data_IF_403947664808
#
_entry.id   IF_403947664808
#
_cell.length_a   1.000
_cell.length_b   1.000
_cell.length_c   1.000
_cell.angle_alpha   90.00
_cell.angle_beta   90.00
_cell.angle_gamma   90.00
#
_symmetry.space_group_name_H-M   'P 1'
#
loop_
_entity.id
_entity.type
_entity.pdbx_description
1 polymer ?
#
# COMPACT_ATOMS: atom_id res chain seq x y z
N UNK A 1 32.56 15.04 -6.48
CA UNK A 1 31.48 16.42 -6.39
C UNK A 1 31.83 16.66 -4.65
N UNK A 2 32.66 15.67 -4.09
CA UNK A 2 33.02 16.06 -2.95
C UNK A 2 33.93 17.42 -2.56
N UNK A 3 35.16 17.57 -3.35
CA UNK A 3 35.87 18.12 -3.78
C UNK A 3 35.63 20.04 -4.17
N UNK A 4 33.91 20.31 -4.55
CA UNK A 4 33.57 21.13 -4.99
C UNK A 4 32.46 21.91 -4.01
N UNK A 5 32.18 21.15 -2.81
CA UNK A 5 31.30 21.40 -1.95
C UNK A 5 32.33 21.81 -0.92
N UNK A 6 33.62 21.09 -0.46
CA UNK A 6 34.50 21.78 0.58
C UNK A 6 35.44 23.07 0.51
N UNK A 7 34.99 23.32 -0.78
CA UNK A 7 35.35 24.36 -1.42
C UNK A 7 34.60 25.37 -1.04
N UNK A 8 33.32 25.39 -0.51
CA UNK A 8 32.47 26.55 -0.57
C UNK A 8 31.85 27.04 1.05
N UNK A 9 33.07 26.26 2.04
CA UNK A 9 33.08 26.13 3.45
C UNK A 9 31.77 25.86 3.99
N UNK A 10 30.98 25.40 3.63
CA UNK A 10 29.33 24.64 4.00
C UNK A 10 29.63 23.56 5.14
N UNK A 11 28.92 24.23 6.39
CA UNK A 11 28.64 23.36 7.91
C UNK A 11 28.82 21.41 7.27
N UNK A 12 29.99 21.37 8.48
CA UNK A 12 30.03 19.68 7.86
C UNK A 12 28.49 18.83 8.02
N UNK A 13 27.48 19.63 8.70
CA UNK A 13 26.12 18.97 8.54
C UNK A 13 25.40 19.08 7.41
N UNK A 14 25.51 20.12 7.13
CA UNK A 14 24.52 20.81 5.44
C UNK A 14 25.51 19.43 4.39
N UNK A 15 26.45 18.84 4.19
CA UNK A 15 27.34 18.32 3.77
C UNK A 15 26.71 17.01 3.31
N UNK A 16 26.87 16.27 4.92
CA UNK A 16 27.04 14.77 5.17
C UNK A 16 24.87 14.95 5.04
N UNK A 17 24.04 15.73 4.72
CA UNK A 17 22.29 16.07 4.69
C UNK A 17 22.40 16.14 3.05
N UNK A 18 23.32 16.44 2.46
CA UNK A 18 23.34 16.88 0.86
C UNK A 18 23.45 15.22 0.14
N UNK A 19 24.70 14.96 0.64
CA UNK A 19 25.31 13.68 0.21
C UNK A 19 24.50 12.07 0.91
N UNK A 20 24.67 12.12 1.44
CA UNK A 20 24.25 11.23 2.85
C UNK A 20 22.46 11.26 2.05
N UNK A 21 21.81 12.00 2.48
CA UNK A 21 20.23 12.30 2.08
C UNK A 21 19.74 12.41 1.06
N UNK A 22 20.36 12.66 0.09
CA UNK A 22 19.78 13.09 -1.29
C UNK A 22 20.49 11.29 -2.02
N UNK A 23 21.39 11.21 -1.80
CA UNK A 23 22.33 10.34 -2.80
C UNK A 23 21.87 9.24 -2.27
N UNK A 24 21.55 8.91 -0.98
CA UNK A 24 20.81 7.54 0.01
C UNK A 24 19.25 7.66 -0.38
N UNK A 25 18.79 8.59 -0.50
CA UNK A 25 17.44 8.49 -0.58
C UNK A 25 17.21 8.06 -1.94
N UNK A 26 17.98 8.69 -3.10
CA UNK A 26 17.60 8.44 -5.05
C UNK A 26 18.30 6.86 -4.91
N UNK A 27 19.13 6.29 -4.13
CA UNK A 27 19.53 5.36 -4.60
C UNK A 27 18.55 4.27 -4.28
N UNK A 28 17.62 4.43 -2.96
CA UNK A 28 16.46 3.64 -2.58
C UNK A 28 15.36 3.81 -2.99
N UNK A 29 15.06 4.80 -3.61
CA UNK A 29 14.15 5.11 -4.99
C UNK A 29 14.36 4.24 -5.89
N UNK A 30 15.82 4.11 -6.40
CA UNK A 30 16.01 3.76 -7.73
C UNK A 30 16.03 2.20 -7.58
N UNK A 31 16.78 1.60 -6.29
CA UNK A 31 16.66 0.36 -5.79
C UNK A 31 14.91 -0.40 -5.98
N UNK A 32 14.41 0.18 -5.54
CA UNK A 32 12.64 -0.20 -6.08
C UNK A 32 12.20 -0.14 -6.78
N UNK A 33 12.98 0.05 -8.08
CA UNK A 33 12.11 0.85 -9.13
C UNK A 33 12.15 -0.38 -9.89
N UNK A 34 13.27 -2.04 -10.02
CA UNK A 34 13.04 -2.75 -10.66
C UNK A 34 12.00 -3.73 -9.96
N UNK A 35 11.55 -3.58 -9.04
CA UNK A 35 10.45 -4.23 -8.09
C UNK A 35 9.18 -3.72 -8.58
N UNK A 36 9.36 -2.48 -8.58
CA UNK A 36 7.70 -1.95 -9.03
C UNK A 36 7.59 -2.60 -10.16
N UNK A 37 8.55 -2.37 -11.50
CA UNK A 37 8.51 -3.04 -12.97
C UNK A 37 7.82 -4.44 -12.84
N UNK A 38 8.70 -5.05 -12.32
CA UNK A 38 8.64 -6.67 -12.42
C UNK A 38 7.24 -6.72 -11.66
N UNK A 39 7.16 -6.39 -11.08
CA UNK A 39 5.01 -6.19 -9.86
C UNK A 39 4.04 -5.85 -11.30
N UNK A 40 4.45 -4.52 -11.61
CA UNK A 40 3.38 -4.32 -12.22
C UNK A 40 3.14 -4.90 -14.03
N UNK A 41 4.85 -5.61 -14.26
CA UNK A 41 4.25 -6.47 -15.56
C UNK A 41 3.82 -8.15 -15.25
N UNK A 42 3.65 -8.06 -13.99
CA UNK A 42 2.97 -9.40 -13.31
C UNK A 42 1.21 -9.27 -13.57
N UNK A 43 1.42 -8.01 -12.76
CA UNK A 43 -0.01 -7.63 -12.44
C UNK A 43 -0.81 -7.47 -14.13
N UNK A 44 -0.17 -6.77 -15.34
CA UNK A 44 -0.60 -6.72 -16.53
C UNK A 44 -0.63 -8.00 -16.97
N UNK A 45 -0.25 -9.09 -17.24
CA UNK A 45 -0.52 -10.53 -17.13
C UNK A 45 -1.06 -11.39 -16.29
N UNK A 46 -1.45 -10.83 -15.45
CA UNK A 46 -2.45 -11.56 -14.66
C UNK A 46 -4.13 -11.14 -15.13
N UNK A 47 -4.32 -9.48 -15.39
CA UNK A 47 -5.14 -8.47 -15.81
C UNK A 47 -5.85 -9.54 -17.10
N UNK A 48 -4.53 -9.23 -18.24
CA UNK A 48 -4.58 -9.59 -19.91
C UNK A 48 -5.33 -11.36 -20.02
N UNK A 49 -4.76 -12.17 -19.02
CA UNK A 49 -5.28 -13.34 -19.13
C UNK A 49 -6.93 -14.04 -18.61
N UNK A 50 -7.51 -12.37 -17.70
CA UNK A 50 -8.65 -12.57 -17.12
C UNK A 50 -8.73 -13.09 -16.17
N UNK A 51 -7.33 -13.76 -15.50
CA UNK A 51 -7.38 -14.43 -14.37
C UNK A 51 -8.00 -13.65 -12.88
N UNK A 52 -7.95 -11.96 -13.21
CA UNK A 52 -8.73 -11.13 -12.10
C UNK A 52 -10.12 -11.28 -12.37
N UNK A 53 -10.94 -11.63 -13.41
CA UNK A 53 -11.85 -11.56 -13.97
C UNK A 53 -13.18 -13.34 -12.88
N UNK A 54 -12.05 -14.07 -13.32
CA UNK A 54 -12.52 -15.46 -12.52
C UNK A 54 -12.29 -15.23 -11.18
N UNK A 55 -11.22 -14.58 -10.46
CA UNK A 55 -11.05 -14.62 -8.99
C UNK A 55 -12.16 -13.46 -8.32
N UNK A 56 -12.40 -12.20 -9.12
CA UNK A 56 -13.61 -12.13 -8.30
C UNK A 56 -14.92 -12.71 -8.35
N UNK A 57 -15.39 -13.38 -9.43
CA UNK A 57 -16.45 -14.12 -9.49
C UNK A 57 -16.68 -15.22 -8.49
N UNK A 58 -15.50 -15.71 -7.95
CA UNK A 58 -14.88 -16.93 -7.06
C UNK A 58 -15.78 -16.61 -5.63
N UNK A 59 -15.03 -14.78 -6.00
CA UNK A 59 -14.72 -14.47 -4.65
C UNK A 59 -16.18 -13.74 -4.06
N UNK A 60 -16.67 -13.34 -4.84
CA UNK A 60 -18.51 -12.38 -5.12
C UNK A 60 -19.45 -13.04 -3.90
N UNK A 61 -19.58 -14.68 -3.96
CA UNK A 61 -20.35 -15.08 -3.46
C UNK A 61 -19.95 -14.83 -1.97
N UNK A 62 -18.48 -14.88 -1.17
CA UNK A 62 -18.21 -14.57 0.10
C UNK A 62 -18.08 -13.03 0.53
N UNK A 63 -17.90 -12.07 -0.33
CA UNK A 63 -17.96 -10.88 -0.32
C UNK A 63 -19.51 -9.87 -0.04
N UNK A 64 -20.23 -10.70 -0.88
CA UNK A 64 -21.73 -10.27 -0.57
C UNK A 64 -22.22 -11.02 0.81
N UNK A 65 -21.77 -11.57 1.26
CA UNK A 65 -22.19 -11.65 2.94
C UNK A 65 -21.67 -10.33 3.70
N UNK A 66 -20.43 -10.43 3.31
CA UNK A 66 -19.87 -9.00 3.87
C UNK A 66 -20.73 -7.75 3.62
N UNK A 67 -21.18 -7.67 2.62
CA UNK A 67 -22.14 -6.42 2.20
C UNK A 67 -20.68 -5.47 0.89
N UNK A 68 -20.26 -6.21 0.18
CA UNK A 68 -18.91 -5.82 -0.85
C UNK A 68 -19.25 -6.67 -2.16
N UNK A 69 -18.92 -5.52 -2.98
CA UNK A 69 -19.77 -6.24 -4.45
C UNK A 69 -18.12 -7.28 -4.68
N UNK A 70 -18.55 -8.18 -5.36
CA UNK A 70 -17.31 -9.06 -5.66
C UNK A 70 -16.19 -8.60 -6.60
N UNK A 71 -16.48 -7.56 -7.33
CA UNK A 71 -15.37 -6.85 -8.37
C UNK A 71 -14.41 -5.55 -7.31
N UNK A 72 -15.16 -5.61 -6.02
CA UNK A 72 -13.93 -4.68 -4.88
C UNK A 72 -12.90 -5.10 -4.67
N UNK A 73 -12.90 -6.85 -4.58
CA UNK A 73 -11.53 -7.30 -4.25
C UNK A 73 -10.41 -7.31 -4.90
N UNK A 74 -10.68 -7.22 -6.17
CA UNK A 74 -9.99 -7.10 -7.54
C UNK A 74 -9.04 -5.61 -6.60
N UNK A 75 -9.26 -5.16 -7.09
CA UNK A 75 -8.63 -3.25 -6.39
C UNK A 75 -8.13 -3.67 -5.07
N UNK A 76 -8.24 -4.45 -4.20
CA UNK A 76 -7.80 -4.67 -2.81
C UNK A 76 -6.58 -5.78 -3.02
N UNK A 77 -7.06 -6.70 -3.46
CA UNK A 77 -6.03 -7.81 -3.93
C UNK A 77 -4.57 -6.87 -4.57
N UNK A 78 -5.01 -5.99 -5.91
CA UNK A 78 -3.67 -5.53 -6.61
C UNK A 78 -3.13 -4.15 -4.99
N UNK A 79 -4.00 -3.89 -4.06
CA UNK A 79 -3.61 -3.22 -2.72
C UNK A 79 -2.68 -2.93 -2.02
N UNK A 80 -2.44 -5.03 -1.69
CA UNK A 80 -1.62 -5.76 -1.39
C UNK A 80 -0.37 -5.16 -1.51
N UNK A 81 -0.54 -5.35 -2.71
CA UNK A 81 0.89 -5.28 -3.59
C UNK A 81 1.67 -3.78 -3.94
N UNK A 82 0.24 -2.98 -4.14
CA UNK A 82 1.23 -1.75 -4.01
C UNK A 82 -0.30 -1.15 -4.23
N UNK A 83 -0.56 0.52 -3.24
CA UNK A 83 -1.66 0.78 -3.14
C UNK A 83 -1.87 1.97 -4.37
N UNK A 84 -1.31 2.02 -4.86
CA UNK A 84 -1.14 3.55 -6.51
C UNK A 84 -2.06 2.36 -7.23
N UNK A 85 -1.69 1.31 -7.71
CA UNK A 85 -2.46 0.47 -9.11
C UNK A 85 -4.15 -0.19 -8.02
N UNK A 86 -4.04 -0.35 -7.26
CA UNK A 86 -4.79 -0.50 -6.05
C UNK A 86 -6.37 0.52 -5.99
N UNK A 87 -5.96 1.83 -6.07
CA UNK A 87 -7.15 2.68 -5.89
C UNK A 87 -7.23 3.36 -7.47
N UNK A 88 -6.73 3.19 -8.50
CA UNK A 88 -6.38 3.13 -9.89
C UNK A 88 -8.02 2.14 -10.63
N UNK A 89 -7.17 0.61 -10.67
CA UNK A 89 -8.09 0.35 -10.62
C UNK A 89 -9.84 0.04 -9.72
N UNK A 90 -9.87 1.05 -8.66
CA UNK A 90 -11.23 1.10 -7.99
C UNK A 90 -12.11 1.81 -9.19
N UNK A 91 -11.48 2.72 -10.34
CA UNK A 91 -12.43 3.40 -10.96
C UNK A 91 -13.15 2.33 -11.76
N UNK A 92 -12.72 1.33 -12.16
CA UNK A 92 -13.66 0.06 -13.11
C UNK A 92 -15.06 -0.31 -12.05
N UNK A 93 -14.83 -0.11 -10.80
CA UNK A 93 -16.74 0.00 -9.88
C UNK A 93 -17.30 0.49 -10.49
N UNK A 94 -18.54 -0.63 -10.66
CA UNK A 94 -19.92 0.89 -11.19
C UNK A 94 -20.41 1.44 -10.20
N UNK A 95 -20.62 1.20 -8.70
CA UNK A 95 -20.73 1.64 -7.73
C UNK A 95 -19.95 2.66 -7.40
N UNK A 96 -20.42 4.00 -7.11
CA UNK A 96 -19.57 5.17 -6.31
C UNK A 96 -19.58 4.78 -4.93
N UNK A 97 -20.46 4.26 -4.42
CA UNK A 97 -20.13 3.44 -2.97
C UNK A 97 -19.37 2.49 -3.14
N UNK A 98 -19.17 1.35 -3.29
CA UNK A 98 -18.07 0.56 -3.66
C UNK A 98 -16.85 1.30 -3.67
N UNK A 99 -16.45 2.34 -4.90
CA UNK A 99 -15.23 3.01 -5.21
C UNK A 99 -15.04 3.58 -4.09
N UNK A 100 -15.85 4.19 -3.66
CA UNK A 100 -15.38 5.26 -2.07
C UNK A 100 -14.62 3.98 -1.46
N UNK A 101 -15.82 3.27 -0.70
CA UNK A 101 -15.21 2.73 -0.07
C UNK A 101 -13.55 1.56 0.27
N UNK A 102 -13.60 0.96 -1.30
CA UNK A 102 -12.31 0.52 -1.59
C UNK A 102 -11.55 1.56 -1.69
N UNK A 103 -11.50 2.93 -2.29
CA UNK A 103 -10.43 3.83 -2.24
C UNK A 103 -10.11 4.32 -0.58
N UNK A 104 -10.73 3.83 0.22
CA UNK A 104 -10.62 4.52 1.96
C UNK A 104 -10.19 3.08 2.46
N UNK A 105 -10.42 2.13 2.15
CA UNK A 105 -9.60 0.97 3.13
C UNK A 105 -8.12 0.50 2.26
N UNK A 106 -8.06 1.05 1.15
CA UNK A 106 -7.00 0.44 0.32
C UNK A 106 -5.35 1.06 0.83
N UNK A 107 -5.80 2.02 1.88
CA UNK A 107 -4.48 2.69 2.36
C UNK A 107 -4.26 2.07 3.79
N UNK A 108 -5.66 1.17 4.62
CA UNK A 108 -5.10 -0.02 5.33
C UNK A 108 -4.61 -0.89 4.91
N UNK A 109 -4.42 -1.36 4.14
CA UNK A 109 -3.53 -2.57 3.48
C UNK A 109 -2.05 -2.21 3.59
N UNK A 110 -1.19 -3.15 4.14
CA UNK A 110 -0.23 -3.15 4.52
C UNK A 110 0.49 -3.87 2.89
N UNK A 111 1.25 -2.75 2.24
CA UNK A 111 1.95 -3.26 0.89
C UNK A 111 3.69 -3.36 1.39
N UNK A 112 4.19 -3.97 0.40
CA UNK A 112 5.30 -4.62 0.35
C UNK A 112 6.42 -3.11 0.62
N UNK A 113 6.01 -2.32 0.38
CA UNK A 113 6.80 -0.81 0.19
C UNK A 113 6.84 -0.63 1.55
N UNK A 114 5.76 -0.56 2.65
CA UNK A 114 5.42 -0.07 4.22
C UNK A 114 6.77 -1.37 4.87
N UNK A 115 6.84 -2.74 4.69
CA UNK A 115 7.51 -3.39 5.24
C UNK A 115 8.85 -2.88 5.78
N UNK A 116 9.82 -2.03 5.06
CA UNK A 116 11.04 -1.92 5.07
C UNK A 116 10.96 -0.45 6.35
N UNK A 117 9.81 0.30 6.42
CA UNK A 117 9.65 1.12 7.34
C UNK A 117 8.92 0.58 8.49
N UNK A 118 8.41 -0.55 8.90
CA UNK A 118 7.85 -1.08 10.02
C UNK A 118 9.12 -1.69 9.89
N UNK A 119 10.20 -2.46 9.65
CA UNK A 119 11.73 -2.89 9.85
C UNK A 119 12.59 -2.03 10.26
N UNK A 120 12.19 -0.67 9.98
CA UNK A 120 13.48 0.29 10.60
C UNK A 120 12.98 0.38 11.96
N UNK A 121 11.62 1.03 12.03
CA UNK A 121 10.88 1.40 13.77
C UNK A 121 10.68 0.31 14.38
N UNK A 122 11.20 -1.13 14.00
CA UNK A 122 11.00 -2.13 14.97
C UNK A 122 12.79 -2.48 15.38
N UNK A 123 13.53 -2.47 14.52
CA UNK A 123 14.64 -2.24 14.78
C UNK A 123 15.03 -1.26 15.89
N UNK A 124 14.58 0.06 15.59
CA UNK A 124 15.02 1.28 16.21
C UNK A 124 14.56 1.48 17.90
N UNK A 125 13.18 0.98 17.81
CA UNK A 125 12.89 0.57 19.32
C UNK A 125 12.82 -0.33 20.11
N UNK A 126 12.51 -1.79 19.26
CA UNK A 126 12.68 -2.82 19.73
C UNK A 126 13.37 -4.60 19.03
N UNK A 127 14.76 -3.93 19.10
CA UNK A 127 15.60 -4.87 18.55
C UNK A 127 15.26 -6.41 19.17
N UNK A 128 15.27 -6.63 19.90
CA UNK A 128 14.74 -7.91 20.63
C UNK A 128 13.42 -8.86 20.08
N UNK A 129 12.32 -7.83 19.89
CA UNK A 129 11.18 -8.45 19.55
C UNK A 129 10.66 -7.83 17.94
N UNK A 130 11.62 -7.17 17.28
CA UNK A 130 11.14 -6.54 15.74
C UNK A 130 10.71 -7.39 15.25
N UNK A 131 10.65 -8.75 15.15
CA UNK A 131 9.33 -9.34 14.08
C UNK A 131 8.12 -9.32 14.54
N UNK A 132 8.14 -9.84 16.14
CA UNK A 132 7.12 -9.76 16.97
C UNK A 132 6.08 -8.31 16.73
N UNK A 133 6.60 -7.19 16.83
CA UNK A 133 6.23 -5.79 16.63
C UNK A 133 5.47 -5.50 15.16
N UNK A 134 6.71 -6.28 14.16
CA UNK A 134 5.94 -6.32 12.71
C UNK A 134 5.02 -7.07 12.46
N UNK A 135 4.30 -7.98 13.08
CA UNK A 135 3.41 -8.73 12.56
C UNK A 135 2.36 -8.03 13.53
N UNK A 136 2.46 -7.32 14.53
CA UNK A 136 1.30 -6.83 15.52
C UNK A 136 0.86 -5.97 14.84
N UNK A 137 1.71 -5.03 14.37
CA UNK A 137 1.71 -3.36 13.26
C UNK A 137 0.94 -3.94 12.28
N UNK A 138 0.83 -4.85 11.24
CA UNK A 138 0.62 -5.45 10.27
C UNK A 138 -0.97 -5.87 10.54
N UNK A 139 -1.53 -6.78 11.47
CA UNK A 139 -2.35 -7.14 12.43
C UNK A 139 -3.34 -5.70 12.40
N UNK A 140 -2.96 -5.10 13.29
CA UNK A 140 -3.09 -3.81 13.68
C UNK A 140 -4.06 -3.15 12.47
N UNK A 141 -3.29 -2.65 11.85
CA UNK A 141 -3.25 -2.15 10.18
C UNK A 141 -4.99 -3.07 9.30
N UNK A 142 -4.84 -3.89 9.26
CA UNK A 142 -6.01 -4.72 8.69
C UNK A 142 -7.17 -4.42 10.22
N UNK A 143 -6.66 -4.19 11.67
CA UNK A 143 -8.13 -4.49 12.53
C UNK A 143 -8.88 -3.36 12.18
N UNK A 144 -7.80 -2.34 12.12
CA UNK A 144 -8.39 -0.72 11.98
C UNK A 144 -9.03 -0.66 10.53
N UNK A 145 -8.64 -1.15 9.44
CA UNK A 145 -9.24 -1.23 8.04
C UNK A 145 -10.94 -1.87 8.38
N UNK A 146 -10.65 -3.23 9.05
CA UNK A 146 -12.00 -3.65 9.38
C UNK A 146 -13.21 -3.02 10.39
N UNK A 147 -12.30 -2.33 11.31
CA UNK A 147 -13.53 -1.50 11.83
C UNK A 147 -14.00 -0.47 11.19
N UNK A 148 -12.82 0.16 10.25
CA UNK A 148 -13.45 1.70 9.42
C UNK A 148 -14.39 1.36 8.84
N UNK A 149 -14.76 0.17 7.88
CA UNK A 149 -15.40 -0.69 7.05
C UNK A 149 -16.90 -0.46 7.64
N UNK A 150 -17.00 -1.32 8.58
CA UNK A 150 -18.02 -1.64 9.49
C UNK A 150 -18.92 -0.03 10.11
N UNK A 151 -17.55 0.86 10.38
CA UNK A 151 -18.02 2.37 11.08
C UNK A 151 -18.60 3.04 9.51
N UNK A 152 -18.15 2.72 8.61
CA UNK A 152 -18.35 3.74 7.34
C UNK A 152 -19.70 3.24 7.13
N UNK A 153 -19.62 1.68 7.00
CA UNK A 153 -21.06 1.30 6.46
C UNK A 153 -22.36 1.07 7.06
N UNK A 154 -22.31 1.38 8.40
CA UNK A 154 -23.57 1.58 9.28
C UNK A 154 -23.47 2.97 9.26
N UNK A 155 -22.77 4.60 8.62
CA UNK A 155 -23.15 5.60 8.29
C UNK A 155 -24.03 5.64 7.31
N UNK A 156 -23.65 4.46 6.25
CA UNK A 156 -23.97 5.61 4.96
C UNK A 156 -25.71 4.63 4.48
N UNK A 157 -26.39 4.25 5.14
CA UNK A 157 -27.40 2.98 5.45
C UNK A 157 -28.74 4.41 5.55
N UNK A 158 -29.10 5.32 5.90
CA UNK A 158 -30.01 6.09 6.02
C UNK A 158 -30.57 7.11 4.44
N UNK A 159 -29.47 7.36 3.68
CA UNK A 159 -29.63 8.10 2.75
C UNK A 159 -30.17 7.90 1.18
N UNK A 160 -30.90 6.26 1.05
CA UNK A 160 -30.97 5.79 -0.14
C UNK A 160 -32.55 5.07 -0.25
N UNK A 161 -33.62 5.37 0.78
CA UNK A 161 -34.45 4.51 0.38
C UNK A 161 -35.62 5.74 0.08
#
# INVERSE_FOLDING_TARGET
>A
MDTALTNWNVNAAVHSLLIDGIFTGVGSVLSFLPIIVVLFFFLSMLEDTGYMARVAFVMDKLLRRIGLSGRSIVPMLIGFGCTVPGVMASRTLPSERDRKMTILLTPFMSCSAKLPIYSLFAAAFFPQYAGLVMVLLYFTGIAVGAVSYTHLRAHETPEHL
#
